data_IF_462320916561
#
_entry.id   IF_462320916561
#
_cell.length_a   1.000
_cell.length_b   1.000
_cell.length_c   1.000
_cell.angle_alpha   90.00
_cell.angle_beta   90.00
_cell.angle_gamma   90.00
#
_symmetry.space_group_name_H-M   'P 1'
#
loop_
_entity.id
_entity.type
_entity.pdbx_description
1 polymer ?
#
# COMPACT_ATOMS: atom_id res chain seq x y z
N UNK A 1 33.88 -12.41 -8.55
CA UNK A 1 32.20 -12.13 -7.81
C UNK A 1 30.98 -11.76 -8.80
N UNK A 2 30.23 -12.88 -8.94
CA UNK A 2 29.28 -12.93 -10.09
C UNK A 2 27.94 -12.35 -9.72
N UNK A 3 27.41 -10.83 -10.03
CA UNK A 3 26.61 -10.67 -9.84
C UNK A 3 25.00 -11.84 -10.61
N UNK A 4 24.13 -12.29 -10.22
CA UNK A 4 23.42 -13.41 -10.95
C UNK A 4 21.93 -12.04 -11.00
N UNK A 5 21.97 -11.77 -12.21
CA UNK A 5 20.34 -10.76 -12.56
C UNK A 5 19.30 -11.97 -12.25
N UNK A 6 18.61 -12.29 -11.82
CA UNK A 6 17.38 -12.94 -11.55
C UNK A 6 16.11 -12.25 -11.93
N UNK A 7 16.32 -12.55 -13.25
CA UNK A 7 14.84 -11.50 -13.98
C UNK A 7 13.73 -12.86 -13.45
N UNK A 8 13.14 -12.39 -12.26
CA UNK A 8 11.64 -13.06 -12.06
C UNK A 8 10.59 -12.69 -13.02
N UNK A 9 10.37 -13.81 -13.76
CA UNK A 9 9.12 -13.44 -14.55
C UNK A 9 8.09 -13.17 -13.65
N UNK A 10 8.05 -12.26 -13.37
CA UNK A 10 6.58 -11.61 -12.63
C UNK A 10 5.82 -10.99 -13.69
N UNK A 11 4.42 -12.77 -14.03
CA UNK A 11 3.85 -12.14 -14.67
C UNK A 11 2.82 -11.09 -13.83
N UNK A 12 2.37 -10.11 -15.08
CA UNK A 12 1.75 -8.80 -14.85
C UNK A 12 0.23 -9.66 -14.49
N UNK A 13 0.16 -9.80 -13.18
CA UNK A 13 -1.48 -9.97 -13.27
C UNK A 13 -1.37 -8.82 -12.61
N UNK A 14 -2.72 -8.39 -13.50
CA UNK A 14 -3.86 -6.94 -13.43
C UNK A 14 -4.14 -6.78 -12.07
N UNK A 15 -3.72 -5.99 -11.36
CA UNK A 15 -4.48 -5.81 -9.95
C UNK A 15 -4.71 -4.60 -10.91
N UNK A 16 -6.31 -4.51 -10.81
CA UNK A 16 -7.21 -3.52 -11.70
C UNK A 16 -6.78 -1.77 -10.47
N UNK A 17 -6.67 -1.13 -11.15
CA UNK A 17 -6.30 0.15 -10.56
C UNK A 17 -7.42 1.16 -10.50
N UNK A 18 -8.14 0.88 -10.08
CA UNK A 18 -9.45 1.72 -10.15
C UNK A 18 -10.79 1.37 -8.76
N UNK A 19 -10.54 0.98 -7.84
CA UNK A 19 -11.15 0.93 -6.66
C UNK A 19 -10.96 2.35 -6.13
N UNK A 20 -11.42 3.37 -6.54
CA UNK A 20 -11.34 4.82 -5.89
C UNK A 20 -11.99 4.86 -4.73
N UNK A 21 -11.29 4.25 -3.70
CA UNK A 21 -11.53 4.49 -2.35
C UNK A 21 -11.56 5.65 -1.39
N UNK A 22 -12.64 6.56 -1.30
CA UNK A 22 -12.84 7.66 -0.14
C UNK A 22 -11.79 7.31 0.52
N UNK A 23 -10.96 8.61 0.90
CA UNK A 23 -10.06 8.81 1.76
C UNK A 23 -11.04 9.31 3.29
N UNK A 24 -10.56 8.84 4.44
CA UNK A 24 -11.17 9.17 5.23
C UNK A 24 -10.82 11.14 5.53
N UNK A 25 -11.85 11.70 5.92
CA UNK A 25 -11.49 12.89 5.90
C UNK A 25 -10.15 13.30 6.97
N UNK A 26 -9.24 14.15 6.24
CA UNK A 26 -8.19 14.76 7.22
C UNK A 26 -8.29 15.69 8.92
N UNK A 27 -8.51 14.60 9.81
CA UNK A 27 -8.46 15.30 11.52
C UNK A 27 -7.42 15.61 11.73
N UNK A 28 -7.82 16.81 12.79
CA UNK A 28 -6.87 17.08 13.68
C UNK A 28 -5.53 16.64 13.75
N UNK A 29 -5.49 14.91 14.31
CA UNK A 29 -4.13 14.30 14.51
C UNK A 29 -3.68 13.76 13.56
N UNK A 30 -4.47 13.17 11.94
CA UNK A 30 -4.08 12.80 10.70
C UNK A 30 -2.93 13.39 10.57
N UNK A 31 -2.66 12.05 9.54
CA UNK A 31 -1.33 12.80 8.27
C UNK A 31 -1.81 12.10 7.07
N UNK A 32 -1.52 12.66 6.05
CA UNK A 32 -1.66 12.38 4.54
C UNK A 32 -0.70 12.10 3.77
N UNK A 33 -0.70 11.27 3.59
CA UNK A 33 0.27 10.31 2.86
C UNK A 33 0.87 10.27 1.40
N UNK A 34 1.37 10.59 0.49
CA UNK A 34 1.34 10.11 -0.66
C UNK A 34 2.51 8.70 -0.86
N UNK A 35 1.69 7.53 -0.91
CA UNK A 35 2.56 6.38 -0.64
C UNK A 35 3.70 6.15 -2.16
N UNK A 36 4.93 5.96 -2.05
CA UNK A 36 5.41 5.60 -3.10
C UNK A 36 6.43 4.36 -3.11
N UNK A 37 6.54 3.31 -1.93
CA UNK A 37 6.70 2.23 -2.17
C UNK A 37 5.57 1.86 -0.75
N UNK A 38 5.84 -0.03 -1.10
CA UNK A 38 5.13 -0.91 0.05
C UNK A 38 5.60 -2.22 -0.10
N UNK A 39 6.22 -2.75 1.55
CA UNK A 39 6.10 -4.31 1.37
C UNK A 39 5.21 -4.88 1.38
N UNK A 40 5.84 -6.20 1.14
CA UNK A 40 4.28 -7.44 1.30
C UNK A 40 5.35 -8.30 1.92
N UNK A 41 4.68 -8.80 2.97
CA UNK A 41 4.86 -9.57 4.04
C UNK A 41 4.14 -10.79 3.45
N UNK A 42 4.81 -12.21 4.39
CA UNK A 42 4.08 -13.43 4.03
C UNK A 42 2.64 -13.32 4.13
N UNK A 43 2.56 -12.46 5.59
CA UNK A 43 0.91 -12.97 5.65
C UNK A 43 0.32 -12.12 5.03
N UNK A 44 1.09 -11.28 3.92
CA UNK A 44 0.01 -10.10 3.03
C UNK A 44 -0.56 -11.18 1.63
N UNK A 45 0.68 -12.05 1.58
CA UNK A 45 0.41 -13.52 0.40
C UNK A 45 -0.42 -14.33 0.70
N UNK A 46 -0.46 -14.92 1.93
CA UNK A 46 -1.56 -16.03 2.46
C UNK A 46 -2.65 -15.35 2.17
N UNK A 47 -2.98 -14.40 2.69
CA UNK A 47 -4.19 -13.38 2.75
C UNK A 47 -4.72 -13.39 1.47
N UNK A 48 -3.81 -12.64 0.43
CA UNK A 48 -4.47 -12.35 -1.11
C UNK A 48 -4.79 -14.46 -1.43
N UNK A 49 -3.77 -14.98 -1.71
CA UNK A 49 -4.00 -16.31 -1.89
C UNK A 49 -5.37 -16.96 -1.09
N UNK A 50 -5.54 -16.34 0.07
CA UNK A 50 -7.16 -16.64 0.66
C UNK A 50 -8.44 -16.35 0.04
N UNK A 51 -8.46 -14.64 -0.22
CA UNK A 51 -9.06 -14.07 -0.79
C UNK A 51 -9.32 -14.39 -2.06
N UNK A 52 -8.46 -14.87 -3.00
CA UNK A 52 -8.48 -15.13 -4.41
C UNK A 52 -9.31 -16.40 -4.72
N UNK A 53 -9.13 -17.06 -3.64
CA UNK A 53 -10.11 -18.45 -3.79
C UNK A 53 -12.34 -18.47 -3.25
N UNK A 54 -11.95 -17.32 -3.03
CA UNK A 54 -13.48 -16.90 -2.26
C UNK A 54 -13.87 -16.34 -4.20
N UNK A 55 -14.94 -16.96 -4.31
CA UNK A 55 -15.44 -16.27 -5.42
C UNK A 55 -16.25 -15.13 -5.60
N UNK A 56 -16.82 -14.33 -3.84
CA UNK A 56 -17.38 -13.19 -4.05
C UNK A 56 -16.21 -12.00 -4.19
N UNK A 57 -16.32 -11.34 -4.70
CA UNK A 57 -15.67 -9.78 -5.03
C UNK A 57 -15.43 -9.20 -3.70
N UNK A 58 -14.06 -9.39 -2.42
CA UNK A 58 -13.92 -9.01 -1.42
C UNK A 58 -12.17 -7.83 -1.73
N UNK A 59 -12.84 -6.74 -1.24
CA UNK A 59 -11.67 -5.86 -1.68
C UNK A 59 -10.72 -5.48 -0.48
N UNK A 60 -9.43 -6.41 0.09
CA UNK A 60 -8.95 -6.48 0.60
C UNK A 60 -7.50 -5.65 0.68
N UNK A 61 -7.05 -4.51 1.77
CA UNK A 61 -5.84 -3.75 1.05
C UNK A 61 -5.01 -4.54 1.91
N UNK A 62 -3.68 -4.56 1.12
CA UNK A 62 -2.60 -5.43 2.15
C UNK A 62 -1.66 -4.41 1.71
N UNK A 63 -0.01 -4.57 2.69
CA UNK A 63 0.83 -3.98 2.50
C UNK A 63 0.99 -3.10 3.45
N UNK A 64 1.35 -3.20 4.92
CA UNK A 64 1.40 -2.40 5.89
C UNK A 64 2.77 -1.45 6.21
N UNK A 65 3.73 -2.21 5.74
CA UNK A 65 5.16 -1.43 5.43
C UNK A 65 5.02 -0.66 4.46
N UNK A 66 4.54 0.67 4.59
CA UNK A 66 4.41 1.60 3.72
C UNK A 66 5.81 3.06 3.43
N UNK A 67 6.22 3.79 2.56
CA UNK A 67 7.12 4.76 2.45
C UNK A 67 6.62 5.69 1.42
N UNK A 68 6.54 7.00 1.88
CA UNK A 68 6.00 8.24 1.49
C UNK A 68 6.13 9.16 0.99
N UNK A 69 5.55 10.26 0.76
CA UNK A 69 5.59 11.33 1.12
C UNK A 69 4.84 12.03 1.89
N UNK A 70 4.86 12.95 3.15
CA UNK A 70 3.87 13.79 3.28
C UNK A 70 3.50 14.89 2.75
N UNK A 71 1.61 14.89 2.29
CA UNK A 71 1.29 15.86 1.77
C UNK A 71 0.40 16.91 2.66
N UNK A 72 -0.32 16.35 3.55
CA UNK A 72 -0.75 17.18 4.51
C UNK A 72 -1.00 16.70 5.82
N UNK A 73 -0.78 18.18 7.12
CA UNK A 73 -0.93 17.35 8.52
C UNK A 73 -2.22 17.85 8.65
N UNK A 74 -2.95 17.13 9.78
CA UNK A 74 -3.62 17.72 10.84
C UNK A 74 -2.86 19.01 11.78
N UNK A 75 -3.53 20.16 11.92
CA UNK A 75 -3.59 21.38 12.96
C UNK A 75 -2.60 21.03 14.18
N UNK A 76 -2.76 19.63 15.20
CA UNK A 76 -2.13 19.33 16.03
C UNK A 76 -1.14 18.15 16.01
N UNK A 77 -1.08 18.55 14.94
CA UNK A 77 0.45 17.00 14.30
C UNK A 77 1.90 18.09 14.60
N UNK A 78 2.31 18.07 15.71
CA UNK A 78 3.93 19.14 15.95
C UNK A 78 5.32 17.93 15.25
N UNK A 79 5.47 16.44 15.01
CA UNK A 79 6.23 15.87 15.07
C UNK A 79 6.56 15.94 13.72
N UNK A 80 6.17 16.25 12.94
CA UNK A 80 6.05 16.29 11.19
C UNK A 80 6.47 17.23 10.49
N UNK A 81 6.70 17.29 8.89
CA UNK A 81 6.46 18.60 8.31
C UNK A 81 6.34 17.84 6.88
N UNK A 82 5.55 19.22 5.96
CA UNK A 82 4.94 18.57 4.96
C UNK A 82 6.44 19.20 3.94
N UNK A 83 6.50 19.10 2.98
CA UNK A 83 7.70 18.79 2.11
C UNK A 83 6.83 19.50 0.26
#
# INVERSE_FOLDING_TARGET
MSVRKMRKHLQRSSWDSNSQTDLPPLTRYSVLIEVKACSLSEVDIKLMQLVSRDTSPTHYSVGKDIAGIIREIGNAVTTLKTW
#
